data_IF_724092658071
#
_entry.id   IF_724092658071
#
_cell.length_a   1.000
_cell.length_b   1.000
_cell.length_c   1.000
_cell.angle_alpha   90.00
_cell.angle_beta   90.00
_cell.angle_gamma   90.00
#
_symmetry.space_group_name_H-M   'P 1'
#
loop_
_entity.id
_entity.type
_entity.pdbx_description
1 polymer ?
#
# COMPACT_ATOMS: atom_id res chain seq x y z
N UNK A 1 9.63 -6.03 19.78
CA UNK A 1 8.96 -7.43 19.27
C UNK A 1 7.30 -6.66 18.10
N UNK A 2 7.27 -7.05 17.19
CA UNK A 2 6.40 -6.93 16.59
C UNK A 2 5.05 -7.89 16.39
N UNK A 3 3.37 -7.69 17.26
CA UNK A 3 2.48 -8.34 17.26
C UNK A 3 2.76 -10.12 16.47
N UNK A 4 3.27 -9.51 15.26
CA UNK A 4 2.83 -11.36 14.27
C UNK A 4 4.23 -11.54 14.32
N UNK A 5 5.16 -11.32 15.16
CA UNK A 5 6.68 -12.30 15.19
C UNK A 5 6.39 -13.00 16.76
N UNK A 6 5.20 -12.29 17.28
CA UNK A 6 5.57 -12.79 19.00
C UNK A 6 4.18 -13.50 18.85
N UNK A 7 2.83 -14.07 17.72
CA UNK A 7 2.46 -15.27 17.89
C UNK A 7 3.31 -16.14 16.98
N UNK A 8 3.78 -16.03 16.22
CA UNK A 8 4.44 -16.94 15.38
C UNK A 8 5.76 -17.93 16.18
N UNK A 9 6.24 -16.93 17.15
CA UNK A 9 7.09 -17.39 18.21
C UNK A 9 6.73 -18.40 19.09
N UNK A 10 5.15 -17.91 19.84
CA UNK A 10 4.48 -18.79 20.82
C UNK A 10 4.07 -20.31 20.06
N UNK A 11 3.78 -19.90 18.48
CA UNK A 11 3.46 -21.20 18.34
C UNK A 11 4.74 -21.74 17.96
N UNK A 12 5.84 -22.04 18.04
CA UNK A 12 7.43 -22.76 17.85
C UNK A 12 7.68 -23.17 19.03
N UNK A 13 7.35 -22.20 19.96
CA UNK A 13 7.33 -23.01 21.41
C UNK A 13 6.58 -23.77 21.86
N UNK A 14 4.99 -23.66 21.73
CA UNK A 14 4.41 -24.98 22.09
C UNK A 14 4.45 -26.17 21.15
N UNK A 15 4.79 -26.12 19.79
CA UNK A 15 4.57 -27.13 19.11
C UNK A 15 6.05 -27.76 19.64
N UNK A 16 6.73 -27.39 19.82
CA UNK A 16 8.62 -28.02 20.16
C UNK A 16 9.29 -27.86 18.91
N UNK A 17 8.74 -26.79 18.07
CA UNK A 17 10.11 -26.57 17.23
C UNK A 17 10.96 -25.17 17.80
N UNK A 18 10.86 -24.68 18.62
CA UNK A 18 11.46 -23.19 19.13
C UNK A 18 13.03 -23.86 19.59
N UNK A 19 13.81 -22.75 18.85
CA UNK A 19 14.84 -23.20 18.84
C UNK A 19 15.62 -22.70 20.61
N UNK A 20 16.75 -23.41 20.73
CA UNK A 20 17.38 -22.99 22.40
C UNK A 20 17.03 -21.04 22.71
N UNK A 21 17.53 -20.43 21.46
CA UNK A 21 17.60 -18.65 21.14
C UNK A 21 16.26 -18.23 21.54
N UNK A 22 15.64 -18.77 20.78
CA UNK A 22 14.30 -18.60 20.99
C UNK A 22 13.38 -18.91 22.01
N UNK A 23 13.44 -20.20 22.67
CA UNK A 23 13.03 -20.16 23.85
C UNK A 23 13.30 -19.05 24.85
N UNK A 24 14.88 -18.73 25.28
CA UNK A 24 15.07 -17.58 25.51
C UNK A 24 14.59 -16.38 25.94
N UNK A 25 14.08 -15.54 24.37
CA UNK A 25 13.45 -14.61 24.27
C UNK A 25 12.61 -14.78 24.83
N UNK A 26 11.53 -16.42 24.30
CA UNK A 26 10.29 -16.46 25.27
C UNK A 26 10.06 -16.21 26.74
N UNK A 27 10.77 -16.75 26.84
CA UNK A 27 11.00 -16.79 28.77
C UNK A 27 11.03 -15.41 29.54
N UNK A 28 12.00 -14.59 28.49
CA UNK A 28 12.56 -13.27 28.86
C UNK A 28 11.22 -12.38 28.63
N UNK A 29 10.65 -12.21 27.36
CA UNK A 29 9.45 -11.37 27.50
C UNK A 29 8.44 -11.73 28.26
N UNK A 30 8.38 -13.67 28.47
CA UNK A 30 6.89 -13.81 29.77
C UNK A 30 7.32 -13.04 31.40
N UNK A 31 8.67 -12.89 31.43
CA UNK A 31 8.98 -12.41 32.75
C UNK A 31 8.84 -10.85 32.78
N UNK A 32 9.09 -10.09 31.35
CA UNK A 32 9.21 -8.60 31.76
C UNK A 32 7.99 -7.81 31.87
N UNK A 33 6.60 -8.41 31.96
CA UNK A 33 5.74 -7.77 32.65
C UNK A 33 4.57 -8.89 32.61
N UNK A 34 3.47 -8.15 33.63
CA UNK A 34 2.23 -8.95 33.90
C UNK A 34 1.50 -9.61 33.00
N UNK A 35 1.73 -8.52 32.25
CA UNK A 35 0.56 -8.74 31.12
C UNK A 35 0.98 -9.50 30.36
N UNK A 36 2.37 -9.89 29.23
CA UNK A 36 2.73 -10.85 29.21
C UNK A 36 2.42 -12.24 29.88
N UNK A 37 2.42 -12.14 30.60
CA UNK A 37 2.37 -13.43 31.77
C UNK A 37 1.08 -14.05 31.48
N UNK A 38 0.12 -13.34 31.74
CA UNK A 38 -1.41 -13.40 31.41
C UNK A 38 -1.64 -14.18 29.83
N UNK A 39 -1.03 -13.60 28.86
CA UNK A 39 -0.92 -13.23 27.11
C UNK A 39 -0.41 -14.88 27.28
N UNK A 40 0.52 -15.19 27.56
CA UNK A 40 1.45 -16.58 27.33
C UNK A 40 0.27 -17.67 28.43
N UNK A 41 -0.40 -17.17 29.37
CA UNK A 41 -1.17 -18.53 30.11
C UNK A 41 -2.66 -18.85 29.31
N UNK A 42 -3.03 -17.70 28.61
CA UNK A 42 -4.01 -17.58 27.47
C UNK A 42 -3.71 -18.26 26.61
N UNK A 43 -2.86 -18.55 25.53
CA UNK A 43 -2.54 -19.19 24.84
C UNK A 43 -1.56 -20.66 24.81
N UNK A 44 -1.61 -20.52 26.12
CA UNK A 44 -1.46 -22.08 26.67
C UNK A 44 -2.16 -22.87 26.80
N UNK A 45 -3.45 -22.07 27.48
CA UNK A 45 -4.93 -22.75 27.82
C UNK A 45 -5.46 -23.36 26.15
N UNK A 46 -5.44 -21.93 25.09
CA UNK A 46 -5.99 -21.91 23.58
C UNK A 46 -5.19 -23.28 23.40
N UNK A 47 -3.97 -23.72 23.52
CA UNK A 47 -2.64 -25.00 22.83
C UNK A 47 -3.31 -25.80 23.18
N UNK A 48 -3.49 -26.29 24.92
CA UNK A 48 -4.37 -27.38 25.43
C UNK A 48 -5.18 -27.69 25.12
N UNK A 49 -6.57 -26.82 25.06
CA UNK A 49 -7.69 -27.25 24.53
C UNK A 49 -8.04 -27.96 23.09
N UNK A 50 -6.86 -27.20 22.12
CA UNK A 50 -6.74 -27.85 20.90
C UNK A 50 -6.20 -29.07 20.48
N UNK A 51 -5.26 -29.51 21.36
CA UNK A 51 -4.51 -30.73 21.48
C UNK A 51 -5.39 -31.46 22.38
N UNK A 52 -5.81 -31.75 22.99
CA UNK A 52 -6.81 -32.72 24.17
C UNK A 52 -8.22 -33.09 23.26
N UNK A 53 -8.35 -33.10 22.65
CA UNK A 53 -9.43 -33.94 20.99
C UNK A 53 -8.64 -34.54 20.40
N UNK A 54 -8.60 -35.38 20.53
CA UNK A 54 -8.27 -36.43 19.46
C UNK A 54 -9.66 -36.18 18.73
N UNK A 55 -8.80 -36.31 17.28
CA UNK A 55 -10.01 -36.21 15.97
C UNK A 55 -10.69 -37.76 16.37
N UNK A 56 -12.14 -38.03 16.58
CA UNK A 56 -12.37 -39.35 16.94
C UNK A 56 -12.70 -39.38 15.05
N UNK A 57 -12.21 -39.92 14.48
CA UNK A 57 -12.14 -40.99 12.95
C UNK A 57 -13.22 -41.80 13.25
N UNK A 58 -14.84 -40.84 12.75
CA UNK A 58 -16.17 -41.64 12.68
C UNK A 58 -16.14 -43.17 12.27
N UNK A 59 -16.47 -43.96 13.02
CA UNK A 59 -16.27 -45.02 12.13
C UNK A 59 -17.25 -45.53 11.00
N UNK A 60 -16.51 -45.80 10.08
CA UNK A 60 -17.03 -45.42 8.53
C UNK A 60 -17.97 -46.62 8.42
N UNK A 61 -17.59 -47.92 8.78
CA UNK A 61 -18.43 -48.95 8.69
C UNK A 61 -19.93 -49.17 9.66
N UNK A 62 -19.92 -48.77 10.63
CA UNK A 62 -20.90 -48.46 11.45
C UNK A 62 -21.62 -47.26 10.76
N UNK A 63 -21.25 -46.37 10.56
CA UNK A 63 -22.39 -45.23 9.77
C UNK A 63 -22.42 -46.14 8.48
N UNK A 64 -21.90 -46.84 7.70
CA UNK A 64 -22.43 -47.56 6.52
C UNK A 64 -23.96 -48.57 7.05
N UNK A 65 -23.22 -48.81 8.25
CA UNK A 65 -24.58 -50.24 8.66
C UNK A 65 -25.96 -49.73 8.69
N UNK A 66 -25.57 -48.27 9.67
CA UNK A 66 -26.74 -47.67 9.93
C UNK A 66 -27.29 -46.78 8.53
N UNK A 67 -26.91 -46.71 7.72
CA UNK A 67 -27.25 -45.98 6.88
C UNK A 67 -28.43 -46.80 5.90
N UNK A 68 -27.54 -48.10 5.34
CA UNK A 68 -28.26 -48.95 4.26
C UNK A 68 -29.50 -49.85 4.95
N UNK A 69 -29.52 -49.90 6.51
CA UNK A 69 -30.53 -50.16 7.16
C UNK A 69 -31.61 -49.08 6.81
N UNK A 70 -31.89 -48.17 6.81
CA UNK A 70 -32.49 -47.06 6.35
C UNK A 70 -33.09 -46.97 5.30
N UNK A 71 -31.92 -47.20 4.42
CA UNK A 71 -32.23 -47.26 2.77
C UNK A 71 -32.71 -48.51 2.50
N UNK A 72 -32.97 -49.79 3.75
CA UNK A 72 -33.80 -51.13 2.97
C UNK A 72 -32.78 -51.64 1.33
N UNK A 73 -31.62 -51.68 1.82
CA UNK A 73 -30.20 -52.15 0.90
C UNK A 73 -30.47 -53.88 1.54
N UNK A 74 -29.94 -54.55 0.85
CA UNK A 74 -29.92 -56.16 1.22
C UNK A 74 -28.04 -55.65 1.73
N UNK A 75 -28.59 -56.60 3.37
CA UNK A 75 -27.32 -56.73 3.78
C UNK A 75 -25.93 -58.03 2.67
N UNK A 76 -25.44 -57.87 2.21
CA UNK A 76 -24.46 -58.64 2.04
C UNK A 76 -23.46 -58.62 2.40
N UNK A 77 -23.44 -60.08 3.32
CA UNK A 77 -22.47 -60.03 4.67
C UNK A 77 -21.48 -60.76 3.59
N UNK A 78 -19.87 -60.48 3.26
CA UNK A 78 -19.31 -60.90 2.52
C UNK A 78 -18.33 -62.08 3.30
N UNK A 79 -18.10 -63.51 2.96
CA UNK A 79 -18.07 -64.61 3.86
C UNK A 79 -16.26 -64.08 4.53
N UNK A 80 -16.04 -64.17 5.64
CA UNK A 80 -14.75 -63.78 6.11
C UNK A 80 -13.53 -64.66 5.97
N UNK A 81 -13.12 -64.47 4.77
CA UNK A 81 -12.33 -65.50 4.19
C UNK A 81 -10.82 -65.03 5.18
N UNK A 82 -10.45 -65.71 5.78
CA UNK A 82 -9.08 -65.79 6.60
C UNK A 82 -8.04 -65.47 5.55
N UNK A 83 -7.78 -65.01 4.78
CA UNK A 83 -6.52 -64.53 3.98
C UNK A 83 -5.09 -64.65 5.25
N UNK A 84 -4.73 -66.08 5.28
CA UNK A 84 -3.12 -66.22 5.90
C UNK A 84 -2.80 -65.20 4.66
N UNK A 85 -2.14 -64.31 5.74
CA UNK A 85 -0.87 -63.13 5.37
C UNK A 85 0.26 -63.90 5.33
N UNK A 86 0.13 -64.28 3.53
CA UNK A 86 1.39 -64.93 2.95
C UNK A 86 2.20 -63.36 3.31
N UNK A 87 3.15 -63.71 3.70
CA UNK A 87 4.68 -63.03 3.66
C UNK A 87 4.38 -61.49 2.81
N UNK A 88 4.57 -60.56 2.54
CA UNK A 88 5.22 -59.81 1.62
C UNK A 88 6.16 -60.24 0.64
N UNK A 89 5.61 -60.54 -0.70
CA UNK A 89 6.98 -60.68 -1.47
C UNK A 89 7.73 -59.87 -1.03
N UNK A 90 9.85 -60.05 -0.61
CA UNK A 90 10.52 -59.09 -0.36
C UNK A 90 10.97 -58.34 -1.47
N UNK A 91 9.76 -57.53 -1.85
CA UNK A 91 10.06 -56.48 -2.88
C UNK A 91 10.27 -55.67 -2.60
N UNK A 92 12.08 -55.35 -2.05
CA UNK A 92 12.64 -53.97 -2.28
C UNK A 92 14.32 -54.52 -1.69
N UNK A 93 14.59 -55.11 -1.77
CA UNK A 93 16.38 -55.56 -1.78
C UNK A 93 16.64 -54.80 -2.83
N UNK A 94 16.17 -53.65 -3.38
CA UNK A 94 17.04 -52.53 -4.52
C UNK A 94 18.24 -52.51 -3.63
N UNK A 95 19.71 -52.95 -4.27
CA UNK A 95 20.62 -53.16 -3.96
C UNK A 95 20.57 -51.49 -4.88
N UNK A 96 20.70 -50.60 -3.82
CA UNK A 96 21.28 -48.97 -4.25
C UNK A 96 22.04 -48.79 -5.14
N UNK A 97 21.92 -49.10 -6.46
CA UNK A 97 22.62 -48.98 -7.66
C UNK A 97 23.53 -47.88 -8.02
N UNK A 98 24.29 -47.33 -8.23
CA UNK A 98 25.10 -46.35 -9.02
C UNK A 98 24.22 -45.47 -9.87
N UNK A 99 23.31 -46.11 -10.91
CA UNK A 99 22.82 -45.51 -11.71
C UNK A 99 21.48 -45.01 -10.44
N UNK A 100 20.66 -45.32 -9.62
CA UNK A 100 20.11 -44.27 -8.47
C UNK A 100 20.56 -42.76 -7.89
N UNK A 101 21.83 -42.56 -7.81
CA UNK A 101 22.16 -42.01 -7.28
C UNK A 101 21.85 -40.37 -8.55
N UNK A 102 22.42 -41.00 -9.73
CA UNK A 102 21.95 -39.94 -10.82
C UNK A 102 20.43 -39.87 -11.19
N UNK A 103 19.37 -40.45 -10.79
CA UNK A 103 18.12 -40.40 -11.40
C UNK A 103 18.16 -39.33 -10.03
N UNK A 104 18.26 -39.08 -8.82
CA UNK A 104 17.72 -38.45 -7.66
C UNK A 104 19.19 -37.29 -7.82
N UNK A 105 19.83 -36.78 -8.27
CA UNK A 105 20.68 -35.65 -8.51
C UNK A 105 19.77 -35.05 -10.04
N UNK A 106 19.36 -35.48 -10.84
CA UNK A 106 18.54 -35.15 -11.80
C UNK A 106 17.49 -34.74 -11.65
N UNK A 107 16.65 -35.50 -10.55
CA UNK A 107 15.47 -34.65 -10.00
C UNK A 107 15.24 -33.58 -9.12
N UNK A 108 16.57 -33.65 -8.44
CA UNK A 108 17.40 -32.29 -7.01
C UNK A 108 17.51 -30.75 -7.93
N UNK A 109 18.31 -31.54 -9.40
CA UNK A 109 18.70 -30.23 -10.50
C UNK A 109 17.34 -30.18 -11.04
N UNK A 110 16.34 -31.20 -11.22
CA UNK A 110 15.43 -30.67 -11.73
C UNK A 110 14.45 -29.56 -10.66
N UNK A 111 14.36 -29.59 -9.58
CA UNK A 111 13.73 -28.95 -8.60
C UNK A 111 14.02 -27.68 -8.56
N UNK A 112 16.26 -27.76 -8.39
CA UNK A 112 16.34 -26.30 -8.13
C UNK A 112 15.85 -25.41 -9.55
N UNK A 113 15.90 -25.84 -10.56
CA UNK A 113 15.53 -25.62 -12.18
C UNK A 113 14.41 -24.97 -12.07
N UNK A 114 13.34 -25.67 -11.27
CA UNK A 114 11.69 -25.21 -11.27
C UNK A 114 11.51 -24.35 -9.68
N UNK A 115 12.78 -24.42 -9.10
CA UNK A 115 12.43 -23.36 -7.65
C UNK A 115 13.39 -22.34 -8.57
N UNK A 116 14.72 -22.04 -8.87
CA UNK A 116 14.79 -20.69 -9.62
C UNK A 116 13.88 -20.64 -10.71
N UNK A 117 13.49 -20.43 -11.42
CA UNK A 117 11.97 -20.62 -12.45
C UNK A 117 11.09 -19.59 -11.62
N UNK A 118 10.54 -20.54 -10.57
CA UNK A 118 9.34 -19.55 -9.95
C UNK A 118 10.26 -18.60 -8.67
N UNK A 119 11.13 -18.61 -8.37
CA UNK A 119 11.88 -17.24 -8.10
C UNK A 119 11.82 -16.28 -8.59
N UNK A 120 12.12 -16.42 -9.97
CA UNK A 120 12.76 -15.40 -10.90
C UNK A 120 11.11 -14.83 -11.60
N UNK A 121 10.38 -15.44 -11.83
CA UNK A 121 9.16 -15.62 -11.62
C UNK A 121 7.90 -14.30 -10.82
N UNK A 122 8.52 -14.62 -9.46
CA UNK A 122 8.18 -13.96 -8.34
C UNK A 122 8.58 -12.34 -7.83
N UNK A 123 10.02 -12.57 -8.57
CA UNK A 123 10.97 -11.99 -8.84
C UNK A 123 10.46 -10.69 -9.75
N UNK A 124 10.27 -10.77 -10.68
CA UNK A 124 9.60 -10.59 -11.94
C UNK A 124 8.70 -9.36 -11.87
N UNK A 125 8.04 -9.94 -10.82
CA UNK A 125 5.96 -9.30 -10.84
C UNK A 125 6.31 -8.43 -9.87
N UNK A 126 7.36 -7.68 -9.09
CA UNK A 126 7.00 -6.49 -8.14
C UNK A 126 8.02 -5.52 -8.91
N UNK A 127 8.46 -5.33 -9.62
CA UNK A 127 9.52 -4.07 -10.49
C UNK A 127 8.68 -3.03 -10.28
N UNK A 128 9.19 -2.05 -9.58
CA UNK A 128 8.34 -0.75 -9.67
C UNK A 128 9.67 0.61 -10.35
N UNK A 129 8.53 1.00 -10.85
CA UNK A 129 9.15 2.46 -11.59
C UNK A 129 8.54 3.39 -11.12
N UNK A 130 10.22 4.17 -10.77
CA UNK A 130 9.36 5.69 -10.27
C UNK A 130 10.00 6.85 -11.25
N UNK A 131 9.02 7.85 -11.21
CA UNK A 131 9.52 8.68 -12.05
C UNK A 131 8.97 9.70 -11.40
N UNK A 132 10.41 11.01 -11.66
CA UNK A 132 10.23 12.11 -11.05
C UNK A 132 10.30 13.41 -11.76
N UNK A 133 9.72 14.53 -11.57
CA UNK A 133 9.73 16.16 -12.06
C UNK A 133 11.12 16.71 -11.26
N UNK A 134 11.76 17.54 -11.82
CA UNK A 134 12.99 18.69 -11.48
C UNK A 134 11.57 19.70 -11.13
N UNK A 135 12.25 20.64 -10.10
CA UNK A 135 11.66 22.07 -10.18
C UNK A 135 11.70 22.63 -11.76
N UNK A 136 10.45 23.58 -11.76
CA UNK A 136 10.29 24.26 -13.18
C UNK A 136 9.67 23.35 -14.52
N UNK A 137 9.71 21.82 -13.86
CA UNK A 137 9.63 20.88 -15.08
C UNK A 137 8.21 20.16 -14.60
N UNK A 138 7.40 19.99 -15.97
CA UNK A 138 6.46 19.08 -15.39
C UNK A 138 6.33 17.98 -16.57
N UNK A 139 5.99 16.84 -16.68
CA UNK A 139 5.94 15.79 -17.30
C UNK A 139 4.45 15.10 -17.57
N UNK A 140 4.51 13.63 -18.34
CA UNK A 140 3.29 13.53 -18.41
C UNK A 140 3.56 11.82 -19.35
N UNK A 141 2.81 11.07 -18.24
CA UNK A 141 3.48 9.95 -18.51
C UNK A 141 1.53 8.71 -18.54
N UNK A 142 2.16 7.89 -19.30
CA UNK A 142 1.16 6.60 -19.54
C UNK A 142 1.36 5.59 -18.59
N UNK A 143 0.67 5.43 -18.06
CA UNK A 143 0.89 3.91 -17.11
C UNK A 143 0.21 2.84 -17.02
N UNK A 144 0.72 1.26 -17.39
CA UNK A 144 0.31 -0.11 -17.66
C UNK A 144 -0.75 -0.06 -18.10
N UNK A 145 -1.94 0.26 -17.63
CA UNK A 145 -3.52 0.27 -17.92
C UNK A 145 -4.10 1.20 -18.74
N UNK A 146 -2.86 2.00 -19.20
CA UNK A 146 -3.11 2.90 -19.90
C UNK A 146 -4.03 4.62 -19.79
N UNK A 147 -3.84 4.58 -18.16
CA UNK A 147 -4.14 5.75 -17.40
C UNK A 147 -3.41 6.75 -17.98
N UNK A 148 -3.78 8.35 -18.39
CA UNK A 148 -2.33 9.56 -18.15
C UNK A 148 -2.31 9.79 -16.87
N UNK A 149 -0.85 10.38 -16.40
CA UNK A 149 -0.86 10.73 -15.27
C UNK A 149 0.24 12.18 -15.79
N UNK A 150 -0.37 13.55 -15.37
CA UNK A 150 0.55 14.55 -15.33
C UNK A 150 1.17 15.29 -14.29
N UNK A 151 2.64 14.82 -14.23
CA UNK A 151 3.22 15.49 -13.03
C UNK A 151 3.88 16.94 -13.14
N UNK A 152 3.52 17.75 -12.07
CA UNK A 152 3.66 19.08 -11.69
C UNK A 152 5.23 19.19 -11.26
N UNK A 153 6.14 20.30 -11.16
CA UNK A 153 6.95 20.85 -10.82
C UNK A 153 7.63 19.91 -9.15
N UNK A 154 8.49 19.55 -9.37
CA UNK A 154 8.91 18.53 -7.73
C UNK A 154 7.95 17.63 -6.97
N UNK A 155 7.20 16.81 -8.51
CA UNK A 155 6.64 15.58 -8.09
C UNK A 155 7.25 14.51 -8.13
N UNK A 156 6.72 12.71 -7.32
CA UNK A 156 7.35 11.87 -7.79
C UNK A 156 5.90 10.96 -7.81
N UNK A 157 6.12 9.59 -8.75
CA UNK A 157 5.06 9.15 -8.81
C UNK A 157 5.83 7.44 -9.00
N UNK A 158 5.50 6.66 -8.04
CA UNK A 158 6.30 5.02 -7.90
C UNK A 158 4.99 4.25 -8.14
N UNK A 159 5.08 3.42 -9.25
CA UNK A 159 4.33 2.02 -9.85
C UNK A 159 5.17 1.06 -10.27
N UNK A 160 3.92 0.21 -9.94
CA UNK A 160 4.90 -1.35 -10.68
C UNK A 160 4.58 -1.01 -11.85
N UNK A 161 5.67 -1.93 -12.96
CA UNK A 161 5.49 -1.75 -14.02
C UNK A 161 4.09 -2.78 -14.72
N UNK A 162 3.92 -3.87 -13.48
CA UNK A 162 2.65 -4.27 -14.38
C UNK A 162 1.81 -4.18 -12.70
N UNK A 163 0.99 -4.00 -13.11
CA UNK A 163 -0.42 -3.82 -12.36
C UNK A 163 -1.08 -5.13 -11.79
N UNK A 164 -1.48 -5.44 -10.71
CA UNK A 164 -1.59 -6.75 -10.22
C UNK A 164 -3.04 -7.29 -11.28
N UNK A 165 -3.99 -7.94 -10.94
CA UNK A 165 -5.67 -8.38 -11.30
C UNK A 165 -6.34 -7.66 -10.25
N UNK A 166 -6.60 -7.81 -9.19
CA UNK A 166 -7.06 -7.19 -8.23
C UNK A 166 -7.28 -5.29 -8.10
N UNK A 167 -6.04 -5.21 -8.07
CA UNK A 167 -6.22 -3.59 -8.11
C UNK A 167 -5.27 -2.89 -8.77
N UNK A 168 -5.13 -1.54 -9.54
CA UNK A 168 -3.46 -0.72 -9.50
C UNK A 168 -3.19 0.02 -8.32
N UNK A 169 -1.89 -0.13 -7.84
CA UNK A 169 -1.66 0.59 -6.99
C UNK A 169 -0.80 2.11 -7.61
N UNK A 170 -0.77 2.93 -7.51
CA UNK A 170 0.34 4.11 -7.13
C UNK A 170 0.60 4.81 -5.82
N UNK A 171 2.08 5.14 -5.68
CA UNK A 171 2.22 6.08 -4.78
C UNK A 171 2.72 7.56 -5.42
N UNK A 172 2.03 8.70 -4.94
CA UNK A 172 2.50 9.85 -5.29
C UNK A 172 3.15 10.57 -3.89
N UNK A 173 4.12 11.72 -4.53
CA UNK A 173 4.48 12.62 -3.37
C UNK A 173 4.67 13.58 -4.34
N UNK A 174 4.25 14.76 -4.11
CA UNK A 174 3.82 16.26 -5.07
C UNK A 174 2.53 16.35 -5.31
N UNK A 175 2.61 16.94 -6.93
CA UNK A 175 1.05 17.47 -6.94
C UNK A 175 1.24 16.50 -8.48
N UNK A 176 0.03 16.04 -9.12
CA UNK A 176 -0.09 15.37 -10.07
C UNK A 176 -2.07 16.05 -10.24
N UNK A 177 -2.07 15.17 -11.18
CA UNK A 177 -3.51 15.18 -12.37
C UNK A 177 -3.23 14.02 -13.00
N UNK A 178 -4.27 13.01 -12.65
CA UNK A 178 -4.54 11.62 -13.05
C UNK A 178 -6.23 11.98 -14.28
N UNK A 179 -5.90 11.14 -15.63
CA UNK A 179 -6.88 10.48 -16.04
C UNK A 179 -7.39 8.95 -16.30
N UNK A 180 -8.03 8.44 -15.04
CA UNK A 180 -7.91 7.23 -14.92
C UNK A 180 -9.02 6.23 -15.76
N UNK A 181 -8.09 5.33 -16.37
CA UNK A 181 -8.86 4.34 -17.60
C UNK A 181 -9.65 3.81 -16.78
N UNK A 182 -11.31 3.92 -17.01
CA UNK A 182 -12.11 2.98 -16.64
C UNK A 182 -12.19 1.12 -16.89
N UNK A 183 -11.88 0.70 -15.32
CA UNK A 183 -11.73 -0.45 -15.21
C UNK A 183 -12.39 -1.09 -14.17
N UNK A 184 -12.80 -2.21 -13.98
CA UNK A 184 -13.29 -3.20 -12.89
C UNK A 184 -12.46 -2.78 -12.02
N UNK A 185 -11.28 -3.22 -11.96
CA UNK A 185 -10.09 -3.23 -10.96
C UNK A 185 -10.29 -1.67 -10.13
N UNK A 186 -10.38 -1.46 -8.97
CA UNK A 186 -9.99 -0.44 -8.16
C UNK A 186 -8.35 0.49 -8.30
N UNK A 187 -8.39 1.73 -8.74
CA UNK A 187 -6.59 2.20 -8.69
C UNK A 187 -6.78 3.28 -7.29
N UNK A 188 -5.11 2.94 -6.74
CA UNK A 188 -5.50 3.48 -5.51
C UNK A 188 -4.55 4.48 -5.43
N UNK A 189 -4.22 5.54 -5.24
CA UNK A 189 -3.43 6.69 -5.10
C UNK A 189 -2.58 6.65 -4.18
N UNK A 190 -1.77 6.33 -3.32
CA UNK A 190 -1.36 6.54 -1.68
C UNK A 190 -0.54 7.38 -1.82
N UNK A 191 -0.88 8.30 -0.38
CA UNK A 191 -0.07 9.80 -0.14
C UNK A 191 0.62 9.42 1.33
N UNK A 192 1.53 10.25 1.41
CA UNK A 192 2.13 10.31 3.00
C UNK A 192 1.18 9.87 4.01
N UNK A 193 -0.29 10.71 3.91
CA UNK A 193 -1.33 10.95 5.26
C UNK A 193 -2.37 10.09 4.45
N UNK A 194 -2.74 10.05 3.20
CA UNK A 194 -3.85 9.07 2.53
C UNK A 194 -4.00 8.93 1.96
N UNK A 195 -5.22 7.77 1.55
CA UNK A 195 -5.55 7.08 0.35
C UNK A 195 -6.80 7.31 -0.51
N UNK A 196 -6.51 7.53 -1.82
CA UNK A 196 -7.65 8.18 -2.77
C UNK A 196 -7.93 6.27 -3.69
N UNK A 197 -9.41 6.31 -3.78
CA UNK A 197 -10.06 5.23 -4.41
C UNK A 197 -10.57 5.59 -6.01
N UNK A 198 -10.79 5.21 -6.47
CA UNK A 198 -11.01 5.58 -8.23
C UNK A 198 -11.22 4.24 -8.95
N UNK A 199 -12.46 4.31 -9.77
CA UNK A 199 -12.60 3.16 -11.11
C UNK A 199 -12.08 3.81 -12.01
N UNK A 200 -12.42 5.03 -12.57
CA UNK A 200 -12.22 5.63 -13.45
C UNK A 200 -12.69 7.10 -13.38
N UNK A 201 -11.52 7.98 -13.32
CA UNK A 201 -11.94 9.59 -13.39
C UNK A 201 -10.61 10.34 -13.62
N UNK A 202 -11.07 11.80 -13.52
CA UNK A 202 -10.21 12.55 -13.76
C UNK A 202 -10.29 13.94 -12.52
N UNK A 203 -8.99 13.31 -12.06
CA UNK A 203 -8.94 14.18 -10.75
C UNK A 203 -7.59 15.00 -10.43
N UNK A 204 -7.08 15.55 -9.67
CA UNK A 204 -5.80 16.14 -9.09
C UNK A 204 -5.57 15.85 -7.60
N UNK A 205 -4.74 15.67 -7.76
CA UNK A 205 -4.04 15.31 -6.03
C UNK A 205 -2.83 16.12 -5.51
N UNK A 206 -3.23 17.00 -5.08
CA UNK A 206 -1.65 17.69 -4.05
C UNK A 206 -1.11 17.50 -2.96
N UNK A 207 -0.06 16.51 -2.75
CA UNK A 207 0.56 15.80 -1.48
C UNK A 207 1.72 16.33 -1.16
N UNK A 208 1.22 17.06 0.02
CA UNK A 208 2.56 17.91 0.45
C UNK A 208 2.86 18.44 1.85
N UNK A 209 3.57 18.56 2.25
CA UNK A 209 3.61 18.70 4.35
C UNK A 209 2.82 18.05 4.58
N UNK A 210 2.87 16.93 4.80
CA UNK A 210 1.54 15.92 5.63
C UNK A 210 0.26 15.65 5.06
N UNK A 211 0.19 16.62 3.96
CA UNK A 211 -1.35 17.13 3.53
C UNK A 211 -1.57 16.84 2.27
N UNK A 212 -2.74 16.23 2.52
CA UNK A 212 -3.50 16.06 0.85
C UNK A 212 -4.97 16.44 0.60
N UNK A 213 -4.45 17.08 -0.76
CA UNK A 213 -5.42 17.86 -1.16
C UNK A 213 -6.36 16.94 -2.62
N UNK A 214 -7.53 16.86 -2.42
CA UNK A 214 -7.98 16.28 -3.66
C UNK A 214 -8.96 16.76 -4.70
N UNK A 215 -8.94 17.52 -5.45
CA UNK A 215 -10.08 17.73 -6.52
C UNK A 215 -10.49 17.36 -7.61
N UNK A 216 -11.75 16.66 -7.64
CA UNK A 216 -12.52 16.31 -8.67
C UNK A 216 -12.88 16.47 -9.96
N UNK A 217 -12.39 16.62 -11.05
CA UNK A 217 -12.96 17.25 -11.92
C UNK A 217 -14.08 16.78 -13.26
N UNK A 218 -14.17 15.10 -12.78
CA UNK A 218 -14.77 14.12 -13.59
C UNK A 218 -15.03 13.06 -12.78
N UNK A 219 -16.04 12.20 -12.69
CA UNK A 219 -16.34 10.96 -11.70
C UNK A 219 -16.44 11.04 -10.51
N UNK A 220 -15.94 10.16 -9.56
CA UNK A 220 -16.27 10.12 -8.34
C UNK A 220 -14.64 9.41 -7.60
N UNK A 221 -14.71 10.39 -6.59
CA UNK A 221 -13.31 9.83 -5.82
C UNK A 221 -13.99 9.27 -4.46
N UNK A 222 -13.27 8.15 -3.73
CA UNK A 222 -13.00 8.14 -2.39
C UNK A 222 -11.60 8.38 -1.73
N UNK A 223 -11.75 9.22 -0.87
CA UNK A 223 -10.50 9.69 -0.06
C UNK A 223 -11.03 9.44 1.41
N UNK A 224 -9.41 8.70 1.67
CA UNK A 224 -9.61 8.42 3.14
C UNK A 224 -8.26 8.56 3.98
N UNK A 225 -7.92 8.83 5.35
CA UNK A 225 -7.11 9.12 5.88
C UNK A 225 -6.36 7.33 6.32
N UNK A 226 -4.84 7.41 5.45
CA UNK A 226 -4.50 5.89 6.38
C UNK A 226 -4.57 5.89 7.49
N UNK A 227 -4.14 6.34 8.47
CA UNK A 227 -3.92 5.71 9.94
C UNK A 227 -5.10 5.94 10.70
N UNK A 228 -5.99 6.28 10.02
CA UNK A 228 -8.09 5.98 10.22
C UNK A 228 -8.58 4.96 9.84
N UNK A 229 -9.86 4.68 10.74
CA UNK A 229 -10.51 3.25 10.33
C UNK A 229 -11.63 3.64 8.75
N UNK A 230 -11.16 2.61 7.79
CA UNK A 230 -11.97 2.78 6.41
C UNK A 230 -13.55 3.77 6.42
N UNK A 231 -14.13 3.78 7.49
CA UNK A 231 -15.14 4.00 7.75
C UNK A 231 -15.55 5.71 7.59
N UNK A 232 -14.19 6.07 7.85
CA UNK A 232 -13.98 7.85 7.77
C UNK A 232 -13.77 8.23 6.59
N UNK A 233 -13.76 7.72 5.45
CA UNK A 233 -13.68 7.98 4.40
C UNK A 233 -14.64 8.85 3.52
N UNK A 234 -14.32 10.13 3.41
CA UNK A 234 -15.20 10.65 2.16
C UNK A 234 -15.38 10.94 0.98
N UNK A 235 -16.56 10.67 -0.03
CA UNK A 235 -17.06 10.45 -1.45
C UNK A 235 -16.94 11.92 -1.72
N UNK A 236 -16.13 11.70 -2.89
CA UNK A 236 -16.21 13.18 -3.96
C UNK A 236 -16.47 12.96 -5.25
N UNK A 237 -17.71 13.87 -5.82
CA UNK A 237 -17.87 14.37 -6.92
C UNK A 237 -16.94 15.08 -8.08
N UNK A 238 -17.86 15.14 -8.83
CA UNK A 238 -17.18 16.64 -10.13
C UNK A 238 -17.44 17.64 -9.19
N UNK A 239 -16.20 18.63 -9.62
CA UNK A 239 -16.29 19.99 -8.33
C UNK A 239 -16.55 20.06 -7.44
N UNK A 240 -15.47 19.40 -6.84
CA UNK A 240 -15.78 19.01 -5.43
C UNK A 240 -14.23 18.48 -5.22
N UNK A 241 -13.96 19.67 -3.72
CA UNK A 241 -12.34 19.07 -3.35
C UNK A 241 -12.76 19.10 -1.80
N UNK A 242 -11.51 17.86 -1.64
CA UNK A 242 -11.56 18.15 -0.07
C UNK A 242 -10.01 17.83 0.31
N UNK A 243 -10.01 18.37 1.87
CA UNK A 243 -8.43 18.29 2.32
C UNK A 243 -8.25 17.17 3.15
N UNK A 244 -7.24 16.28 3.12
CA UNK A 244 -7.09 15.47 4.42
C UNK A 244 -5.56 15.48 5.07
N UNK A 245 -5.86 15.63 6.64
CA UNK A 245 -4.30 16.46 7.30
C UNK A 245 -3.80 15.19 8.00
N UNK A 246 -2.42 14.62 8.42
CA UNK A 246 -1.95 13.49 9.24
C UNK A 246 -2.84 13.73 10.45
N UNK A 247 -3.45 12.15 10.45
CA UNK A 247 -4.16 12.07 11.43
C UNK A 247 -5.29 12.72 12.15
N UNK A 248 -5.40 13.20 10.73
CA UNK A 248 -7.39 13.43 10.90
C UNK A 248 -7.99 12.97 9.52
N UNK A 249 -9.57 12.88 10.20
CA UNK A 249 -10.38 12.23 8.85
C UNK A 249 -10.51 12.94 7.81
N UNK A 250 -10.27 13.16 6.51
CA UNK A 250 -11.11 14.07 5.24
C UNK A 250 -11.80 14.70 6.15
N UNK A 251 -11.76 16.38 5.25
CA UNK A 251 -12.79 17.31 5.75
C UNK A 251 -13.97 17.08 4.64
N UNK A 252 -15.33 17.77 5.00
CA UNK A 252 -16.00 17.32 4.61
C UNK A 252 -16.03 17.92 2.88
N UNK A 253 -16.32 17.38 1.93
CA UNK A 253 -16.47 17.68 0.24
C UNK A 253 -17.24 19.37 0.06
N UNK A 254 -16.10 19.80 -0.10
CA UNK A 254 -16.95 21.49 -0.61
C UNK A 254 -16.54 22.34 -2.21
N UNK A 255 -17.54 22.66 -2.54
CA UNK A 255 -17.87 22.95 -4.12
C UNK A 255 -16.84 24.00 -4.28
N UNK A 256 -16.13 23.62 -5.55
CA UNK A 256 -14.66 24.28 -6.16
C UNK A 256 -14.94 24.05 -7.49
N UNK A 257 -14.47 25.41 -8.26
CA UNK A 257 -13.77 25.12 -9.46
C UNK A 257 -13.31 24.16 -9.51
N UNK A 258 -13.03 22.96 -10.41
CA UNK A 258 -12.44 22.33 -10.64
C UNK A 258 -11.38 22.83 -11.38
N UNK A 259 -11.72 23.55 -12.79
CA UNK A 259 -10.69 23.93 -13.79
C UNK A 259 -9.84 25.02 -13.19
N UNK A 260 -10.25 25.73 -12.33
CA UNK A 260 -9.35 27.09 -12.05
C UNK A 260 -8.59 26.47 -10.48
N UNK A 261 -8.85 25.34 -9.93
CA UNK A 261 -7.55 24.81 -8.97
C UNK A 261 -6.96 23.69 -9.89
N UNK A 262 -7.42 23.08 -11.19
CA UNK A 262 -6.28 22.76 -12.06
C UNK A 262 -5.71 23.36 -12.77
N UNK A 263 -5.62 24.59 -12.47
CA UNK A 263 -5.23 25.67 -13.39
C UNK A 263 -3.83 25.77 -13.90
N UNK A 264 -2.99 25.21 -12.93
CA UNK A 264 -1.18 24.70 -13.53
C UNK A 264 -1.30 23.98 -14.82
N UNK A 265 -2.60 23.11 -15.10
CA UNK A 265 -2.08 22.50 -16.26
C UNK A 265 -1.66 23.28 -17.50
N UNK A 266 -2.43 24.72 -17.65
CA UNK A 266 -2.59 25.85 -18.44
C UNK A 266 -1.25 26.54 -18.01
N UNK A 267 -0.62 26.30 -16.93
CA UNK A 267 0.38 26.94 -16.52
C UNK A 267 -0.07 28.20 -15.72
N UNK A 268 -1.01 28.30 -14.90
CA UNK A 268 -1.66 29.10 -14.32
C UNK A 268 -0.91 28.59 -12.69
N UNK A 269 -0.82 29.81 -11.92
CA UNK A 269 -0.43 29.92 -10.67
C UNK A 269 -1.70 30.14 -9.90
N UNK A 270 -2.06 29.20 -9.23
CA UNK A 270 -3.75 29.75 -8.05
C UNK A 270 -3.29 29.88 -6.76
N UNK A 271 -3.22 31.14 -6.19
CA UNK A 271 -3.42 31.19 -4.58
C UNK A 271 -4.86 31.41 -4.06
N UNK A 272 -5.24 30.65 -3.53
CA UNK A 272 -6.84 30.65 -2.42
C UNK A 272 -6.38 31.13 -0.77
N UNK A 273 -6.45 32.03 -0.34
CA UNK A 273 -5.89 32.23 1.12
C UNK A 273 -4.48 31.21 1.44
N UNK A 274 -3.68 31.43 0.94
CA UNK A 274 -2.34 30.54 0.75
C UNK A 274 -1.70 31.05 1.52
N UNK A 275 -0.98 30.62 2.83
CA UNK A 275 0.32 31.71 3.53
C UNK A 275 1.18 31.76 2.77
N UNK A 276 1.90 32.97 2.81
CA UNK A 276 3.05 33.36 2.19
C UNK A 276 4.10 32.24 2.29
N UNK A 277 4.58 31.35 3.63
CA UNK A 277 5.05 30.34 3.11
C UNK A 277 4.79 29.35 2.43
N UNK A 278 3.66 28.67 2.04
CA UNK A 278 3.19 27.77 0.74
C UNK A 278 3.56 28.71 -0.54
N UNK A 279 2.90 29.76 -0.73
CA UNK A 279 3.55 30.90 -1.85
C UNK A 279 4.90 30.78 -2.43
N UNK A 280 5.95 31.31 -1.24
CA UNK A 280 7.07 30.97 -1.48
C UNK A 280 7.51 29.52 -1.61
N UNK A 281 7.24 28.25 -1.03
CA UNK A 281 6.99 27.09 -1.48
C UNK A 281 7.15 26.68 -2.75
N UNK A 282 5.93 27.27 -3.07
CA UNK A 282 5.22 26.75 -4.74
C UNK A 282 6.04 27.91 -5.59
N UNK A 283 6.22 29.18 -5.68
CA UNK A 283 7.21 29.81 -6.37
C UNK A 283 8.34 29.27 -6.51
N UNK A 284 9.34 28.88 -5.50
CA UNK A 284 10.77 28.41 -5.75
C UNK A 284 10.62 26.93 -6.61
N UNK A 285 9.68 26.43 -6.17
CA UNK A 285 9.67 24.50 -7.04
C UNK A 285 8.97 25.48 -9.00
N UNK A 286 7.92 26.18 -9.17
CA UNK A 286 7.83 26.88 -10.39
C UNK A 286 8.40 27.63 -11.15
N UNK A 287 9.04 27.98 -10.30
CA UNK A 287 10.26 29.50 -11.20
C UNK A 287 11.71 28.56 -11.16
N UNK A 288 11.91 27.49 -10.21
CA UNK A 288 13.22 26.90 -9.92
C UNK A 288 14.21 28.17 -9.41
N UNK A 289 13.98 28.75 -8.41
CA UNK A 289 14.36 30.12 -7.98
C UNK A 289 14.61 30.16 -6.32
N UNK A 290 15.51 30.40 -5.88
CA UNK A 290 15.35 30.45 -4.08
C UNK A 290 14.71 32.02 -3.98
N UNK A 291 13.46 31.87 -2.93
CA UNK A 291 13.23 32.69 -2.45
C UNK A 291 13.19 32.58 -0.63
N UNK A 292 13.48 33.73 0.10
CA UNK A 292 13.44 34.25 1.29
C UNK A 292 12.66 35.18 2.24
N UNK A 293 12.41 34.48 3.16
CA UNK A 293 11.43 35.40 3.94
C UNK A 293 12.23 36.37 5.04
N UNK A 294 13.19 37.36 4.92
CA UNK A 294 13.12 38.21 6.13
C UNK A 294 13.13 37.85 7.48
N UNK A 295 11.93 37.61 7.57
CA UNK A 295 11.25 37.57 9.01
C UNK A 295 10.46 36.15 8.92
N UNK A 296 10.51 35.52 9.58
CA UNK A 296 9.52 34.42 9.77
C UNK A 296 7.83 34.69 9.63
N UNK A 297 7.59 35.62 10.55
CA UNK A 297 6.42 36.01 10.80
C UNK A 297 5.41 36.60 9.72
N UNK A 298 6.26 36.80 8.93
CA UNK A 298 5.73 37.43 7.46
C UNK A 298 4.91 36.04 6.71
N UNK A 299 5.22 34.77 6.61
CA UNK A 299 4.90 33.76 6.41
C UNK A 299 3.27 33.26 6.42
N UNK A 300 2.75 33.82 7.75
CA UNK A 300 1.36 34.02 8.36
C UNK A 300 0.20 34.31 7.41
N UNK A 301 1.10 35.99 6.66
CA UNK A 301 0.05 36.57 5.45
C UNK A 301 -0.58 35.33 4.54
N UNK A 302 -1.58 35.82 4.18
CA UNK A 302 -2.31 34.69 3.22
C UNK A 302 -2.69 35.92 1.68
N UNK A 303 -2.04 35.30 0.69
CA UNK A 303 -2.89 35.66 -1.14
C UNK A 303 -3.39 35.01 -1.28
N UNK A 304 -4.34 35.76 -2.32
CA UNK A 304 -5.75 35.28 -3.13
C UNK A 304 -5.48 35.43 -4.66
N UNK A 305 -5.21 34.90 -4.89
CA UNK A 305 -5.16 36.01 -6.93
C UNK A 305 -4.86 34.86 -7.74
N UNK A 306 -4.32 34.88 -8.74
CA UNK A 306 -3.61 33.66 -9.78
C UNK A 306 -2.68 34.40 -10.98
N UNK A 307 -1.90 33.91 -11.66
CA UNK A 307 -0.46 34.08 -12.03
C UNK A 307 -0.77 33.39 -13.62
N UNK A 308 -1.05 33.92 -14.59
CA UNK A 308 -0.85 33.27 -16.14
C UNK A 308 0.21 33.44 -16.92
N UNK A 309 1.13 32.14 -16.86
CA UNK A 309 2.41 32.36 -17.78
C UNK A 309 3.68 33.92 -17.07
N UNK A 310 3.73 34.59 -16.04
CA UNK A 310 4.15 35.57 -15.38
C UNK A 310 5.74 35.19 -15.01
N UNK A 311 6.42 36.21 -15.70
CA UNK A 311 7.83 36.21 -15.03
C UNK A 311 8.21 36.23 -13.43
N UNK A 312 8.79 35.79 -12.91
CA UNK A 312 8.84 35.55 -11.25
C UNK A 312 8.60 37.41 -10.39
N UNK A 313 9.45 38.11 -11.14
CA UNK A 313 9.83 39.24 -10.49
C UNK A 313 7.98 39.72 -10.78
N UNK A 314 7.34 40.18 -11.89
CA UNK A 314 6.04 40.27 -12.45
C UNK A 314 5.28 39.94 -11.08
N UNK A 315 5.30 38.10 -10.74
CA UNK A 315 4.70 37.73 -9.56
C UNK A 315 4.93 38.51 -8.29
N UNK A 316 6.22 38.58 -7.79
CA UNK A 316 6.89 38.89 -6.89
C UNK A 316 6.29 40.34 -6.26
N UNK A 317 6.21 41.66 -7.23
CA UNK A 317 5.70 42.61 -7.55
C UNK A 317 4.59 42.76 -7.02
N UNK A 318 3.67 42.03 -7.63
CA UNK A 318 2.32 41.78 -7.51
C UNK A 318 1.78 41.33 -5.86
N UNK A 319 2.62 40.19 -5.51
CA UNK A 319 2.47 39.79 -4.05
C UNK A 319 3.03 40.70 -3.21
N UNK A 320 4.16 41.42 -3.33
CA UNK A 320 4.71 42.62 -2.53
C UNK A 320 3.83 44.10 -2.29
N UNK A 321 3.18 44.26 -3.49
CA UNK A 321 2.32 45.41 -3.61
C UNK A 321 1.15 45.10 -2.82
N UNK A 322 0.46 43.43 -2.65
CA UNK A 322 -0.47 43.25 -1.73
C UNK A 322 -0.46 43.51 -0.57
N UNK A 323 0.44 42.86 0.02
CA UNK A 323 0.88 42.78 1.08
C UNK A 323 1.60 43.71 1.92
N UNK A 324 2.00 45.10 1.35
CA UNK A 324 2.76 46.01 1.66
C UNK A 324 3.82 45.42 2.02
N UNK A 325 4.88 44.81 1.48
CA UNK A 325 6.11 44.36 1.48
C UNK A 325 6.83 44.69 -0.05
N UNK A 326 8.36 44.31 0.31
CA UNK A 326 8.93 44.45 -0.74
C UNK A 326 9.78 43.49 -0.79
N UNK A 327 10.75 43.33 -2.03
CA UNK A 327 11.46 42.28 -2.45
C UNK A 327 13.13 42.88 -3.09
N UNK A 328 13.81 42.13 -2.82
CA UNK A 328 15.07 42.61 -3.61
C UNK A 328 15.62 41.13 -3.85
N UNK A 329 16.20 41.65 -5.31
CA UNK A 329 16.83 40.41 -6.16
C UNK A 329 17.98 40.81 -6.08
N UNK A 330 18.94 39.74 -5.46
CA UNK A 330 20.23 39.44 -5.36
C UNK A 330 20.87 38.28 -6.65
N UNK A 331 21.98 37.83 -7.10
CA UNK A 331 22.03 37.41 -8.49
C UNK A 331 21.28 36.20 -8.56
N UNK A 332 21.14 35.13 -8.04
CA UNK A 332 20.59 34.42 -8.04
C UNK A 332 19.33 33.91 -7.06
N UNK A 333 18.96 34.54 -6.69
CA UNK A 333 18.08 34.63 -5.37
C UNK A 333 16.52 36.32 -4.71
N UNK A 334 15.73 35.53 -4.57
CA UNK A 334 14.97 36.59 -3.94
C UNK A 334 14.75 37.01 -2.39
N UNK A 335 14.79 38.39 -1.79
CA UNK A 335 14.23 37.94 -0.14
C UNK A 335 13.15 39.05 -0.42
N UNK A 336 12.06 38.68 0.35
CA UNK A 336 10.90 39.21 0.66
C UNK A 336 10.78 40.00 2.25
N UNK A 337 10.71 40.95 2.19
CA UNK A 337 11.10 41.92 3.49
C UNK A 337 9.64 43.04 3.40
N UNK A 338 9.62 43.56 4.94
CA UNK A 338 8.93 44.96 5.13
C UNK A 338 9.10 46.23 4.73
#
# INVERSE_FOLDING_TARGET
>A
MNHVEQHELLMRYFSGEATTEERVEIEAWRRASAKNQSAFAEFEKIWQSATEKPLQVPNVDQAWVQLSAQLGLPQETPPAKILEMRKPPQLWSHKFSWSDRYVWAAAAILLLGVATILYQFVQSTNEFETITTAHALQDSIKLPDGSLVKLNSGSEIRFAKHFADSARYVTLTGEAYFEVTHDNRPFYVNTGNAQIKVLGTKFGIWARHEQTRVTVREGRVSLRALELPPATAVELTANQMSRCLKQSPPEAPRLVDANHRLGWLEGKIIFDQTSLTEVVAELQRVYNVPIELSNPALGQNTITGSFHNKPIESVLASICLTLNLQYTKQTDNFTISE
#
